data_IF_560373658235
#
_entry.id   IF_560373658235
#
_cell.length_a   1.000
_cell.length_b   1.000
_cell.length_c   1.000
_cell.angle_alpha   90.00
_cell.angle_beta   90.00
_cell.angle_gamma   90.00
#
_symmetry.space_group_name_H-M   'P 1'
#
loop_
_entity.id
_entity.type
_entity.pdbx_description
1 polymer ?
#
# COMPACT_ATOMS: atom_id res chain seq x y z
N UNK A 1 -3.28 12.78 -5.94
CA UNK A 1 -4.55 12.35 -5.34
C UNK A 1 -5.23 11.10 -6.65
N UNK A 2 -6.37 12.54 -7.13
CA UNK A 2 -6.91 12.46 -8.28
C UNK A 2 -6.96 11.34 -9.04
N UNK A 3 -5.84 11.81 -9.34
CA UNK A 3 -4.99 10.64 -10.94
C UNK A 3 -4.89 9.33 -10.42
N UNK A 4 -4.47 9.03 -9.30
CA UNK A 4 -4.22 7.15 -8.32
C UNK A 4 -5.83 6.39 -8.33
N UNK A 5 -7.01 7.56 -7.90
CA UNK A 5 -8.12 7.31 -7.54
C UNK A 5 -8.91 6.93 -8.94
N UNK A 6 -8.20 7.76 -9.79
CA UNK A 6 -9.38 7.50 -10.98
C UNK A 6 -8.82 6.42 -11.88
N UNK A 7 -6.99 6.00 -12.07
CA UNK A 7 -6.15 4.92 -12.91
C UNK A 7 -5.79 3.42 -12.32
N UNK A 8 -5.59 3.75 -11.00
CA UNK A 8 -5.71 2.31 -10.54
C UNK A 8 -6.25 1.88 -9.71
N UNK A 9 -6.96 2.56 -8.73
CA UNK A 9 -7.72 1.86 -7.83
C UNK A 9 -9.09 1.38 -8.48
N UNK A 10 -9.76 2.07 -9.57
CA UNK A 10 -10.99 1.02 -10.35
C UNK A 10 -10.69 -0.45 -10.66
N UNK A 11 -9.21 -0.66 -11.18
CA UNK A 11 -8.81 -2.09 -11.03
C UNK A 11 -8.90 -3.17 -9.85
N UNK A 12 -8.99 -2.55 -9.05
CA UNK A 12 -8.69 -3.87 -7.48
C UNK A 12 -10.62 -4.03 -7.24
N UNK A 13 -10.71 -5.08 -6.86
CA UNK A 13 -12.00 -5.66 -6.41
C UNK A 13 -12.60 -4.30 -5.13
N UNK A 14 -13.57 -4.19 -5.64
CA UNK A 14 -14.58 -2.62 -4.63
C UNK A 14 -13.94 -1.18 -5.00
N UNK A 15 -13.13 -1.19 -6.15
CA UNK A 15 -12.35 0.02 -6.53
C UNK A 15 -13.64 0.62 -6.54
N UNK A 16 -14.47 1.02 -6.68
CA UNK A 16 -16.03 2.08 -6.78
C UNK A 16 -15.84 2.43 -5.07
N UNK A 17 -15.79 1.64 -4.53
CA UNK A 17 -16.07 2.27 -2.55
C UNK A 17 -14.61 2.61 -2.58
N UNK A 18 -13.42 1.99 -2.69
CA UNK A 18 -12.09 2.73 -2.37
C UNK A 18 -11.60 3.97 -3.41
N UNK A 19 -11.88 4.35 -4.71
CA UNK A 19 -12.09 5.94 -5.02
C UNK A 19 -12.50 6.62 -4.37
N UNK A 20 -13.74 6.82 -3.53
CA UNK A 20 -14.53 7.25 -2.71
C UNK A 20 -13.65 7.62 -1.59
N UNK A 21 -13.39 6.39 -0.85
CA UNK A 21 -12.43 6.89 0.66
C UNK A 21 -11.11 7.37 0.33
N UNK A 22 -10.35 6.77 -1.11
CA UNK A 22 -9.51 8.29 -1.31
C UNK A 22 -9.73 9.61 -1.86
N UNK A 23 -10.85 9.76 -2.21
CA UNK A 23 -11.25 11.43 -2.48
C UNK A 23 -11.57 12.07 -1.30
N UNK A 24 -12.24 11.12 -0.28
CA UNK A 24 -12.48 12.17 0.63
C UNK A 24 -11.35 12.19 2.08
N UNK A 25 -10.29 11.64 1.57
CA UNK A 25 -9.35 11.27 2.99
C UNK A 25 -8.29 12.56 2.66
N UNK A 26 -8.64 13.44 3.73
CA UNK A 26 -7.32 14.78 3.76
C UNK A 26 -6.66 14.38 4.51
N UNK A 27 -6.00 13.48 4.92
CA UNK A 27 -4.84 13.04 6.18
C UNK A 27 -4.04 12.82 5.05
N UNK A 28 -2.67 13.57 6.02
CA UNK A 28 -1.54 13.03 5.22
C UNK A 28 -0.47 12.08 5.23
N UNK A 29 -1.50 11.29 5.99
CA UNK A 29 -0.74 9.73 6.09
C UNK A 29 -1.61 8.74 5.30
N UNK A 30 -2.76 9.34 4.95
CA UNK A 30 -3.65 7.87 4.21
C UNK A 30 -3.30 8.46 2.78
N UNK A 31 -2.83 9.05 1.84
CA UNK A 31 -2.45 9.20 1.11
C UNK A 31 -1.22 8.37 0.79
N UNK A 32 -0.07 8.26 1.23
CA UNK A 32 1.07 7.64 1.51
C UNK A 32 0.77 5.91 2.00
N UNK A 33 -0.17 5.58 2.82
CA UNK A 33 -0.87 4.90 3.10
C UNK A 33 -1.65 3.47 2.39
N UNK A 34 -2.67 4.82 1.11
CA UNK A 34 -3.01 3.75 0.33
C UNK A 34 -2.55 3.46 -0.92
N UNK A 35 -1.47 4.33 -1.29
CA UNK A 35 -0.35 3.92 -2.36
C UNK A 35 0.63 3.04 -1.91
N UNK A 36 0.92 2.71 -0.94
CA UNK A 36 1.46 1.34 -0.40
C UNK A 36 0.29 0.26 -0.24
N UNK A 37 -0.29 0.49 0.21
CA UNK A 37 -1.38 -0.97 0.76
C UNK A 37 -1.89 -0.90 -1.02
N UNK A 38 -2.04 -0.39 -2.07
CA UNK A 38 -2.30 -1.03 -3.03
C UNK A 38 -1.85 -1.18 -4.18
N UNK A 39 -0.22 -0.60 -4.15
CA UNK A 39 0.82 -1.31 -5.01
C UNK A 39 1.52 -2.27 -4.47
N UNK A 40 1.59 -2.49 -3.07
CA UNK A 40 2.30 -3.93 -2.66
C UNK A 40 1.24 -4.54 -1.99
N UNK A 41 -0.23 -5.02 -2.41
CA UNK A 41 -1.15 -5.56 -1.73
C UNK A 41 -0.77 -5.78 -0.23
N UNK A 42 0.22 -5.49 0.51
CA UNK A 42 -0.26 -5.80 1.76
C UNK A 42 -1.15 -5.82 2.88
N UNK A 43 -1.30 -6.23 3.38
CA UNK A 43 -2.46 -6.42 4.44
C UNK A 43 -2.03 -5.43 5.43
N UNK A 44 -3.46 -4.59 6.13
CA UNK A 44 -3.57 -3.78 6.84
C UNK A 44 -2.58 -3.83 7.96
N UNK A 45 -2.18 -5.24 8.66
CA UNK A 45 -1.26 -5.46 9.78
C UNK A 45 0.15 -5.34 9.02
N UNK A 46 0.39 -5.69 7.85
CA UNK A 46 1.87 -5.47 7.29
C UNK A 46 2.30 -4.40 7.13
N UNK A 47 1.15 -3.53 6.67
CA UNK A 47 1.13 -1.45 6.43
C UNK A 47 1.39 -1.35 7.71
N UNK A 48 1.27 -1.36 8.84
CA UNK A 48 1.35 -1.19 10.01
C UNK A 48 2.70 -1.69 10.99
N UNK A 49 3.06 -2.69 10.27
CA UNK A 49 4.26 -3.02 10.98
C UNK A 49 5.36 -2.66 9.76
N UNK A 50 5.21 -1.99 8.81
CA UNK A 50 6.54 -1.88 7.83
C UNK A 50 7.08 -0.33 8.20
N UNK A 51 8.58 -1.27 8.98
CA UNK A 51 9.40 -0.27 9.36
C UNK A 51 10.71 0.36 8.47
N UNK A 52 11.17 1.76 8.27
CA UNK A 52 11.56 2.22 7.43
C UNK A 52 12.99 1.81 7.06
N UNK A 53 13.14 0.99 8.14
CA UNK A 53 14.44 0.04 7.11
C UNK A 53 14.08 -1.05 6.49
N UNK A 54 12.69 -1.51 6.38
CA UNK A 54 12.49 -2.70 5.64
C UNK A 54 12.17 -2.36 4.00
N UNK A 55 12.26 -0.68 3.40
CA UNK A 55 11.64 -0.20 2.34
C UNK A 55 13.46 -0.23 1.51
N UNK A 56 13.53 -0.71 0.34
CA UNK A 56 14.72 -0.73 -0.67
C UNK A 56 14.24 0.03 -1.97
N UNK A 57 14.29 1.39 -1.63
CA UNK A 57 14.28 2.26 -3.12
C UNK A 57 14.83 1.98 -4.18
N UNK A 58 16.32 1.31 -4.01
CA UNK A 58 16.81 0.98 -5.28
C UNK A 58 16.07 -0.21 -6.19
N UNK A 59 15.70 -1.18 -5.26
CA UNK A 59 14.46 -2.46 -5.73
C UNK A 59 13.01 -2.26 -5.66
N UNK A 60 12.67 -0.96 -5.31
CA UNK A 60 11.48 -0.39 -5.72
C UNK A 60 10.29 -1.61 -4.51
N UNK A 61 10.80 -2.29 -3.77
CA UNK A 61 10.52 -3.33 -2.82
C UNK A 61 10.11 -3.11 -1.36
N UNK A 62 9.35 -3.47 -0.47
CA UNK A 62 9.54 -3.72 1.11
C UNK A 62 9.63 -4.45 1.15
N UNK A 63 9.95 -4.58 2.01
CA UNK A 63 10.26 -5.98 3.44
C UNK A 63 9.22 -6.17 4.50
N UNK A 64 8.02 -7.16 4.72
CA UNK A 64 7.35 -7.02 5.69
C UNK A 64 8.22 -8.16 6.85
N UNK A 65 8.74 -8.11 7.56
CA UNK A 65 9.31 -8.96 8.72
C UNK A 65 7.71 -9.03 9.77
N UNK A 66 7.37 -10.26 9.97
CA UNK A 66 6.75 -11.09 10.82
C UNK A 66 5.53 -10.96 9.72
N UNK A 67 5.14 -11.41 8.33
CA UNK A 67 3.82 -12.14 8.38
C UNK A 67 3.33 -13.07 9.07
N UNK A 68 1.97 -13.40 9.28
CA UNK A 68 1.11 -14.23 10.40
C UNK A 68 1.80 -15.95 10.89
N UNK A 69 2.75 -16.08 9.91
CA UNK A 69 3.47 -17.55 10.45
C UNK A 69 5.33 -17.44 10.94
N UNK A 70 5.43 -16.15 10.88
CA UNK A 70 7.06 -15.86 11.54
C UNK A 70 7.82 -16.08 9.93
N UNK A 71 7.29 -16.36 8.83
CA UNK A 71 7.89 -16.13 7.61
C UNK A 71 8.14 -14.78 6.91
N UNK A 72 9.23 -14.31 6.55
CA UNK A 72 9.54 -12.87 6.32
C UNK A 72 8.73 -12.74 4.75
N UNK A 73 8.39 -11.68 4.33
CA UNK A 73 7.53 -11.67 3.21
C UNK A 73 8.00 -10.90 2.22
N UNK A 74 8.85 -10.82 0.88
CA UNK A 74 9.12 -9.41 0.20
C UNK A 74 7.88 -9.34 -0.80
N UNK A 75 7.42 -7.95 -0.28
CA UNK A 75 6.46 -7.22 -1.13
C UNK A 75 7.34 -6.36 -2.81
N UNK A 76 6.93 -6.55 -3.92
CA UNK A 76 7.57 -6.19 -4.93
C UNK A 76 6.55 -5.62 -5.86
N UNK A 77 6.54 -4.22 -5.28
CA UNK A 77 6.00 -3.04 -6.70
C UNK A 77 6.18 -1.67 -5.76
N UNK A 78 6.55 -0.86 -5.89
CA UNK A 78 6.65 0.16 -5.95
C UNK A 78 6.94 1.49 -7.34
N UNK A 79 6.05 1.29 -7.95
CA UNK A 79 5.67 1.97 -9.51
C UNK A 79 5.26 3.68 -8.97
#
# INVERSE_FOLDING_TARGET
MVRYADEVVPRHKGGDVISQVIRYADDVYMEPGNILALGTAMRRGELLALATDGINYERRSALVRDSKNGVNRVNVELS
#
